data_IF_901324585084
#
_entry.id   IF_901324585084
#
_cell.length_a   1.000
_cell.length_b   1.000
_cell.length_c   1.000
_cell.angle_alpha   90.00
_cell.angle_beta   90.00
_cell.angle_gamma   90.00
#
_symmetry.space_group_name_H-M   'P 1'
#
loop_
_entity.id
_entity.type
_entity.pdbx_description
1 polymer ?
#
# COMPACT_ATOMS: atom_id res chain seq x y z
N UNK A 1 -20.09 -14.96 32.16
CA UNK A 1 -19.40 -14.23 32.07
C UNK A 1 -18.80 -14.57 31.14
N UNK A 2 -18.80 -13.91 29.92
CA UNK A 2 -18.09 -14.05 27.83
C UNK A 2 -16.33 -13.01 28.10
N UNK A 3 -15.78 -13.92 28.28
CA UNK A 3 -14.78 -13.31 28.60
C UNK A 3 -14.19 -12.63 27.12
N UNK A 4 -14.49 -11.41 26.70
CA UNK A 4 -14.25 -10.59 25.55
C UNK A 4 -12.90 -11.04 24.34
N UNK A 5 -12.91 -12.36 23.65
CA UNK A 5 -11.83 -12.58 23.24
C UNK A 5 -11.39 -11.37 22.18
N UNK A 6 -10.34 -11.33 21.94
CA UNK A 6 -9.21 -10.45 21.31
C UNK A 6 -9.98 -10.64 19.67
N UNK A 7 -9.99 -9.09 19.01
CA UNK A 7 -10.11 -8.87 17.65
C UNK A 7 -9.23 -8.01 16.69
N UNK A 8 -8.89 -9.40 16.11
CA UNK A 8 -7.65 -9.38 14.90
C UNK A 8 -8.47 -8.14 13.42
N UNK A 9 -7.80 -7.19 13.30
CA UNK A 9 -8.41 -6.59 11.88
C UNK A 9 -7.00 -7.26 10.79
N UNK A 10 -7.23 -7.26 9.60
CA UNK A 10 -6.83 -7.09 8.13
C UNK A 10 -7.09 -6.05 7.59
N UNK A 11 -6.60 -5.46 7.24
CA UNK A 11 -7.08 -4.19 5.79
C UNK A 11 -6.40 -3.93 4.80
N UNK A 12 -6.78 -3.96 3.97
CA UNK A 12 -6.45 -3.82 2.33
C UNK A 12 -6.86 -2.75 1.46
N UNK A 13 -6.24 -2.04 0.61
CA UNK A 13 -6.62 -1.08 0.07
C UNK A 13 -8.01 -1.88 -1.51
N UNK A 14 -8.09 -2.56 -1.48
CA UNK A 14 -9.06 -3.32 -2.64
C UNK A 14 -9.76 -4.26 -2.38
N UNK A 15 -11.19 -4.37 -2.47
CA UNK A 15 -11.44 -5.47 -2.53
C UNK A 15 -10.98 -6.86 -3.03
N UNK A 16 -10.30 -7.12 -4.30
CA UNK A 16 -10.06 -8.18 -4.51
C UNK A 16 -8.81 -8.53 -3.61
N UNK A 17 -7.74 -7.82 -2.86
CA UNK A 17 -6.39 -8.05 -1.91
C UNK A 17 -7.34 -8.79 -0.69
N UNK A 18 -8.33 -7.96 -0.11
CA UNK A 18 -8.89 -8.65 0.83
C UNK A 18 -9.83 -10.03 0.62
N UNK A 19 -9.85 -10.11 -0.30
CA UNK A 19 -10.50 -11.74 -0.64
C UNK A 19 -9.54 -12.44 -0.90
N UNK A 20 -8.10 -12.04 -1.32
CA UNK A 20 -6.99 -12.95 -1.36
C UNK A 20 -6.22 -13.39 0.03
N UNK A 21 -6.66 -12.39 1.30
CA UNK A 21 -6.49 -12.30 2.54
C UNK A 21 -7.17 -13.75 3.24
N UNK A 22 -8.51 -13.21 2.58
CA UNK A 22 -9.88 -14.06 3.37
C UNK A 22 -9.18 -15.85 2.89
N UNK A 23 -8.75 -16.14 1.91
CA UNK A 23 -8.43 -17.61 1.45
C UNK A 23 -7.12 -17.98 2.21
N UNK A 24 -6.28 -17.33 2.12
CA UNK A 24 -5.09 -17.44 2.77
C UNK A 24 -5.15 -17.53 4.15
N UNK A 25 -5.92 -16.87 4.96
CA UNK A 25 -6.37 -16.91 6.30
C UNK A 25 -6.89 -18.26 6.91
N UNK A 26 -8.10 -18.15 5.63
CA UNK A 26 -8.94 -19.77 5.79
C UNK A 26 -8.19 -21.40 5.05
N UNK A 27 -7.05 -20.79 3.95
CA UNK A 27 -6.23 -22.19 3.89
C UNK A 27 -5.08 -22.80 5.08
N UNK A 28 -4.52 -21.44 5.09
CA UNK A 28 -2.90 -21.73 5.82
C UNK A 28 -3.18 -21.46 7.46
N UNK A 29 -3.92 -20.66 7.70
CA UNK A 29 -4.13 -20.19 9.42
C UNK A 29 -4.75 -21.18 10.09
N UNK A 30 -6.10 -22.22 9.32
CA UNK A 30 -7.05 -22.66 10.09
C UNK A 30 -8.17 -21.77 11.06
N UNK A 31 -8.24 -20.56 10.43
CA UNK A 31 -9.64 -19.99 11.34
C UNK A 31 -10.78 -20.06 10.83
N UNK A 32 -11.74 -20.72 11.71
CA UNK A 32 -12.83 -20.76 10.84
C UNK A 32 -13.66 -19.60 10.22
N UNK A 33 -14.33 -20.19 9.09
CA UNK A 33 -15.54 -19.20 8.57
C UNK A 33 -16.32 -17.88 9.50
N UNK A 34 -16.49 -18.92 10.35
CA UNK A 34 -17.81 -18.62 11.21
C UNK A 34 -17.27 -17.27 12.37
N UNK A 35 -15.88 -17.17 12.30
CA UNK A 35 -15.71 -15.94 13.30
C UNK A 35 -15.00 -15.04 12.27
N UNK A 36 -15.00 -14.91 10.99
CA UNK A 36 -14.10 -13.62 10.25
C UNK A 36 -15.55 -13.04 9.19
N UNK A 37 -14.79 -11.98 9.33
CA UNK A 37 -16.53 -11.41 8.53
C UNK A 37 -15.32 -10.50 7.56
N UNK A 38 -15.81 -10.33 6.37
CA UNK A 38 -15.58 -9.38 5.46
C UNK A 38 -16.55 -7.76 5.27
N UNK A 39 -15.86 -6.99 5.43
CA UNK A 39 -16.73 -5.71 5.00
C UNK A 39 -16.43 -5.07 4.19
N UNK A 40 -15.80 -5.48 3.29
CA UNK A 40 -15.18 -4.54 1.87
C UNK A 40 -16.31 -3.94 1.24
N UNK A 41 -17.77 -4.04 1.71
CA UNK A 41 -19.08 -4.01 0.40
C UNK A 41 -19.46 -2.62 0.92
N UNK A 42 -20.78 -2.25 0.78
CA UNK A 42 -21.52 -1.71 0.81
C UNK A 42 -22.63 -2.02 2.10
N UNK A 43 -21.88 -2.37 3.35
CA UNK A 43 -22.53 -3.22 4.87
C UNK A 43 -23.17 -1.76 5.51
N UNK A 44 -24.36 -2.11 5.49
CA UNK A 44 -24.83 -0.61 6.43
C UNK A 44 -24.45 -0.65 7.89
N UNK A 45 -24.69 0.72 8.18
CA UNK A 45 -23.63 0.79 9.87
C UNK A 45 -24.29 -0.47 11.00
N UNK A 46 -25.49 -0.58 10.80
CA UNK A 46 -26.08 -1.24 11.80
C UNK A 46 -25.50 -2.36 11.77
N UNK A 47 -25.59 -3.18 11.07
CA UNK A 47 -25.23 -4.85 10.61
C UNK A 47 -23.45 -4.68 10.66
N UNK A 48 -22.91 -3.62 10.69
CA UNK A 48 -21.71 -3.21 11.02
C UNK A 48 -21.41 -3.85 12.44
N UNK A 49 -22.15 -3.15 12.88
CA UNK A 49 -21.87 -3.05 14.92
C UNK A 49 -22.31 -3.99 15.30
N UNK A 50 -23.28 -5.03 14.71
CA UNK A 50 -23.80 -6.59 14.89
C UNK A 50 -21.93 -7.62 14.62
N UNK A 51 -21.56 -7.35 13.73
CA UNK A 51 -20.37 -8.09 13.24
C UNK A 51 -19.48 -7.34 14.28
N UNK A 52 -19.31 -6.34 14.62
CA UNK A 52 -18.29 -5.99 15.79
C UNK A 52 -18.69 -6.64 16.96
N UNK A 53 -19.49 -7.12 17.21
CA UNK A 53 -20.25 -7.47 18.56
C UNK A 53 -19.61 -9.22 18.36
N UNK A 54 -20.24 -10.33 17.24
CA UNK A 54 -20.05 -11.32 17.16
C UNK A 54 -18.86 -11.81 16.49
N UNK A 55 -18.22 -11.21 15.70
CA UNK A 55 -16.93 -11.62 15.06
C UNK A 55 -15.28 -11.41 15.78
N UNK A 56 -14.69 -12.30 15.44
CA UNK A 56 -13.29 -11.80 15.84
C UNK A 56 -12.58 -11.52 15.09
N UNK A 57 -12.15 -11.65 13.70
CA UNK A 57 -11.53 -11.46 12.16
C UNK A 57 -12.10 -11.20 11.40
N UNK A 58 -11.51 -9.67 10.95
CA UNK A 58 -12.05 -8.68 10.19
C UNK A 58 -11.41 -8.47 8.77
N UNK A 59 -11.82 -8.42 7.70
CA UNK A 59 -11.25 -7.86 6.48
C UNK A 59 -12.02 -6.98 5.93
N UNK A 60 -11.08 -5.83 5.96
CA UNK A 60 -12.18 -4.38 6.02
C UNK A 60 -11.32 -3.35 5.04
N UNK A 61 -11.97 -2.52 4.53
CA UNK A 61 -10.88 -1.44 3.74
C UNK A 61 -10.27 -0.08 4.73
N UNK A 62 -9.46 0.54 4.51
CA UNK A 62 -8.75 1.27 5.68
C UNK A 62 -10.31 2.52 5.56
N UNK A 63 -10.90 2.86 4.86
CA UNK A 63 -11.71 3.95 4.81
C UNK A 63 -13.05 3.09 5.88
N UNK A 64 -13.45 1.91 6.18
CA UNK A 64 -14.45 1.53 6.53
C UNK A 64 -14.03 1.19 8.01
N UNK A 65 -12.91 0.87 8.38
CA UNK A 65 -11.59 0.94 9.88
C UNK A 65 -12.10 1.99 10.17
N UNK A 66 -11.44 3.29 9.16
CA UNK A 66 -11.22 4.75 9.76
C UNK A 66 -13.48 4.71 10.39
N UNK A 67 -13.80 4.83 9.32
CA UNK A 67 -15.26 5.20 9.79
C UNK A 67 -16.07 4.85 11.18
N UNK A 68 -15.60 2.76 10.93
CA UNK A 68 -16.22 2.42 12.40
C UNK A 68 -15.26 3.36 13.58
N UNK A 69 -14.32 2.73 13.54
CA UNK A 69 -13.78 3.69 14.40
C UNK A 69 -14.42 5.35 15.06
N UNK A 70 -14.31 6.18 14.05
CA UNK A 70 -14.91 7.57 14.20
C UNK A 70 -15.96 7.69 14.56
N UNK A 71 -16.75 6.82 14.37
CA UNK A 71 -18.75 6.26 14.39
C UNK A 71 -18.66 5.81 16.15
N UNK A 72 -17.85 5.12 16.87
CA UNK A 72 -17.67 4.53 17.85
C UNK A 72 -18.06 3.03 17.38
N UNK A 73 -18.19 2.59 16.71
CA UNK A 73 -19.06 0.79 15.87
C UNK A 73 -18.05 0.31 16.38
N UNK A 74 -16.38 0.74 15.93
CA UNK A 74 -15.28 -0.43 16.05
C UNK A 74 -15.15 -0.41 17.76
N UNK A 75 -15.26 -1.76 18.30
CA UNK A 75 -14.88 -2.05 19.55
C UNK A 75 -13.42 -1.96 20.14
N UNK A 76 -13.04 -0.86 19.56
CA UNK A 76 -11.34 -0.43 19.57
C UNK A 76 -10.97 -1.17 21.04
N UNK A 77 -11.15 -1.42 21.91
CA UNK A 77 -10.89 -1.76 23.52
C UNK A 77 -10.54 -3.45 23.19
N UNK A 78 -10.57 -4.08 22.03
CA UNK A 78 -10.62 -5.16 22.10
C UNK A 78 -9.72 -5.41 20.63
N UNK A 79 -9.28 -4.25 20.27
CA UNK A 79 -8.59 -4.88 19.34
C UNK A 79 -7.18 -4.98 19.43
N UNK A 80 -6.59 -6.18 19.00
CA UNK A 80 -5.02 -6.87 19.97
C UNK A 80 -3.86 -6.82 18.90
N UNK A 81 -4.58 -7.09 17.54
CA UNK A 81 -3.62 -6.65 16.23
C UNK A 81 -4.40 -6.02 15.21
N UNK A 82 -3.80 -5.58 14.52
CA UNK A 82 -3.85 -5.13 13.54
C UNK A 82 -2.98 -5.03 11.99
N UNK A 83 -3.36 -5.81 11.13
CA UNK A 83 -2.39 -6.11 9.93
C UNK A 83 -3.06 -5.23 8.68
N UNK A 84 -1.73 -4.40 8.18
CA UNK A 84 -1.80 -3.04 6.94
C UNK A 84 -1.25 -3.92 5.61
N UNK A 85 -2.29 -4.27 4.97
CA UNK A 85 -1.61 -4.39 3.43
C UNK A 85 -0.95 -3.19 2.74
N UNK A 86 0.16 -3.18 1.65
CA UNK A 86 -0.11 -2.16 0.98
C UNK A 86 0.75 -1.07 1.72
N UNK A 87 1.11 -1.35 3.10
CA UNK A 87 1.80 -0.25 4.40
C UNK A 87 2.76 0.95 3.66
N UNK A 88 3.11 1.01 2.15
CA UNK A 88 3.35 1.81 1.76
C UNK A 88 2.55 3.21 1.16
N UNK A 89 1.22 3.25 1.41
CA UNK A 89 0.33 3.89 1.19
C UNK A 89 -0.15 4.96 2.62
N UNK A 90 0.53 4.55 3.63
CA UNK A 90 0.66 4.87 5.10
C UNK A 90 0.93 6.20 5.04
N UNK A 91 0.73 7.54 4.19
CA UNK A 91 1.50 8.80 3.78
C UNK A 91 0.43 10.02 3.79
N UNK A 92 0.60 11.13 4.68
CA UNK A 92 -0.55 12.09 5.03
C UNK A 92 -1.75 11.78 5.52
N UNK A 93 -2.89 11.90 4.68
CA UNK A 93 -3.93 11.83 5.27
C UNK A 93 -4.48 10.47 4.87
N UNK A 94 -4.11 9.42 4.74
CA UNK A 94 -4.77 8.25 4.42
C UNK A 94 -4.83 7.53 5.89
N UNK A 95 -6.47 6.90 5.26
CA UNK A 95 -6.83 6.15 5.76
C UNK A 95 -6.13 5.21 7.53
N UNK A 96 -5.32 4.24 6.60
CA UNK A 96 -4.46 4.08 8.25
C UNK A 96 -3.74 4.64 8.97
N UNK A 97 -3.37 6.18 8.76
CA UNK A 97 -2.53 7.05 9.41
C UNK A 97 -3.83 7.67 10.50
N UNK A 98 -4.45 7.68 9.87
CA UNK A 98 -5.97 7.83 11.27
C UNK A 98 -6.40 7.37 11.81
N UNK A 99 -6.30 5.80 11.04
CA UNK A 99 -6.71 4.32 12.11
C UNK A 99 -5.79 4.11 12.87
N UNK A 100 -4.51 4.30 12.62
CA UNK A 100 -3.49 4.06 13.59
C UNK A 100 -2.92 4.77 14.99
N UNK A 101 -3.67 6.32 14.48
CA UNK A 101 -3.23 7.55 15.56
C UNK A 101 -4.77 7.66 16.71
N UNK A 102 -5.51 6.58 15.92
CA UNK A 102 -7.25 7.06 16.92
C UNK A 102 -6.91 5.56 17.47
N UNK A 103 -6.43 4.36 17.44
CA UNK A 103 -6.32 3.48 18.08
C UNK A 103 -4.89 3.45 19.34
N UNK A 104 -4.07 4.37 18.94
CA UNK A 104 -2.70 4.74 19.88
C UNK A 104 -3.51 5.41 21.28
N UNK A 105 -4.31 5.89 21.10
CA UNK A 105 -4.84 7.25 22.14
C UNK A 105 -5.31 6.00 23.00
N UNK A 106 -5.70 4.78 22.99
CA UNK A 106 -6.38 3.82 23.79
C UNK A 106 -4.95 2.71 24.66
N UNK A 107 -5.20 2.94 26.10
CA UNK A 107 -3.88 2.22 26.75
C UNK A 107 -4.32 0.43 27.03
N UNK A 108 -4.28 0.54 25.29
CA UNK A 108 -4.48 -0.83 25.11
C UNK A 108 -3.05 -1.94 24.44
N UNK A 109 -2.80 -3.02 24.89
CA UNK A 109 -1.82 -3.54 23.58
C UNK A 109 -2.22 -4.02 22.81
N UNK A 110 -1.41 -3.08 21.54
CA UNK A 110 -2.46 -3.25 20.40
C UNK A 110 -0.95 -3.94 19.32
N UNK A 111 -0.60 -4.89 18.53
CA UNK A 111 0.04 -5.20 17.73
C UNK A 111 -0.09 -4.72 16.55
N UNK A 112 0.75 -4.12 15.71
CA UNK A 112 0.51 -3.45 14.56
C UNK A 112 1.53 -4.36 13.82
N UNK A 113 1.01 -4.96 12.05
CA UNK A 113 2.00 -5.41 11.67
C UNK A 113 1.78 -4.93 9.95
N UNK A 114 2.38 -4.17 9.31
CA UNK A 114 2.81 -3.50 8.47
C UNK A 114 3.43 -4.34 7.51
N UNK A 115 2.45 -4.94 5.94
CA UNK A 115 3.39 -5.58 4.71
C UNK A 115 3.09 -4.73 3.63
N UNK A 116 4.54 -4.52 3.24
CA UNK A 116 4.78 -3.91 1.97
C UNK A 116 5.70 -4.67 1.21
N UNK A 117 5.69 -4.58 -0.36
CA UNK A 117 6.95 -5.12 -1.23
C UNK A 117 7.82 -4.26 -1.34
N UNK A 118 6.87 -2.80 -1.46
CA UNK A 118 7.96 -2.00 -2.14
C UNK A 118 7.90 -0.45 -0.43
N UNK A 119 8.23 -0.26 0.33
CA UNK A 119 8.22 1.01 1.09
C UNK A 119 8.41 2.23 0.49
N UNK A 120 9.10 2.46 -0.48
CA UNK A 120 9.20 3.40 -1.49
C UNK A 120 10.74 3.83 -1.85
N UNK A 121 11.20 4.51 -2.80
CA UNK A 121 12.63 4.44 -3.01
C UNK A 121 13.64 5.52 -2.40
N UNK A 122 12.82 6.50 -1.63
CA UNK A 122 13.33 7.00 -0.67
C UNK A 122 13.45 7.12 0.87
N UNK A 123 14.50 6.84 1.27
CA UNK A 123 14.92 6.85 2.84
C UNK A 123 13.78 7.87 3.70
N UNK A 124 13.49 8.64 3.33
CA UNK A 124 12.22 9.72 3.75
C UNK A 124 10.86 9.51 3.49
N UNK A 125 10.38 9.17 2.63
CA UNK A 125 9.48 8.17 2.01
C UNK A 125 9.39 6.95 3.59
N UNK A 126 10.10 6.19 3.73
CA UNK A 126 10.16 4.65 4.87
C UNK A 126 10.13 5.60 6.11
N UNK A 127 10.88 6.56 6.62
CA UNK A 127 10.50 7.30 7.41
C UNK A 127 9.73 7.27 8.35
N UNK A 128 8.48 8.21 7.19
CA UNK A 128 7.26 8.80 7.73
C UNK A 128 6.37 7.35 7.41
N UNK A 129 6.21 6.48 7.10
CA UNK A 129 5.49 5.53 6.98
C UNK A 129 5.94 4.76 8.70
N UNK A 130 7.06 4.45 8.73
CA UNK A 130 7.40 4.12 10.09
C UNK A 130 7.01 5.04 10.80
N UNK A 131 7.16 6.03 10.89
CA UNK A 131 6.28 7.12 12.20
C UNK A 131 4.68 7.41 12.07
N UNK A 132 4.40 7.49 11.30
CA UNK A 132 2.59 7.42 10.66
C UNK A 132 2.02 5.78 11.65
N UNK A 133 2.46 4.59 11.27
CA UNK A 133 2.48 3.06 11.69
C UNK A 133 3.15 3.07 12.98
N UNK A 134 4.13 3.89 13.80
CA UNK A 134 4.37 3.43 15.08
C UNK A 134 5.11 2.06 14.87
N UNK A 135 5.62 1.83 13.78
CA UNK A 135 6.69 0.77 13.35
C UNK A 135 7.76 0.74 14.43
N UNK A 136 8.42 -0.50 15.42
CA UNK A 136 9.21 -0.57 16.51
C UNK A 136 10.76 -1.33 15.82
N UNK A 137 10.07 -1.91 14.83
CA UNK A 137 10.99 -2.85 14.15
C UNK A 137 10.76 -3.41 12.72
N UNK A 138 12.07 -2.69 11.47
CA UNK A 138 11.53 -3.41 10.15
C UNK A 138 12.19 -4.68 9.85
N UNK A 139 11.70 -5.81 9.29
CA UNK A 139 12.52 -6.55 8.65
C UNK A 139 12.24 -6.30 7.04
N UNK A 140 13.29 -6.16 6.79
CA UNK A 140 13.61 -6.40 4.95
C UNK A 140 14.21 -7.96 4.62
N UNK A 141 13.84 -8.65 3.47
CA UNK A 141 14.14 -9.66 2.97
C UNK A 141 14.04 -8.94 1.33
N UNK A 142 15.58 -8.94 0.77
CA UNK A 142 15.47 -9.34 -1.18
C UNK A 142 15.62 -10.31 -1.45
N UNK A 143 15.65 -10.67 -2.74
CA UNK A 143 15.99 -12.15 -3.52
C UNK A 143 17.29 -12.76 -3.19
N UNK A 144 18.17 -11.89 -3.19
CA UNK A 144 19.66 -12.39 -2.41
C UNK A 144 20.03 -12.69 -1.07
N UNK A 145 18.74 -12.62 -0.30
CA UNK A 145 18.67 -13.29 0.93
C UNK A 145 19.11 -14.86 1.26
N UNK A 146 19.89 -15.14 2.02
CA UNK A 146 20.12 -16.69 2.01
C UNK A 146 18.59 -17.70 2.27
N UNK A 147 17.65 -16.92 3.21
CA UNK A 147 16.61 -17.44 3.55
C UNK A 147 15.57 -17.99 2.79
N UNK A 148 16.09 -16.75 1.27
CA UNK A 148 14.99 -16.68 0.20
C UNK A 148 15.60 -16.84 -1.07
N UNK A 149 17.03 -16.76 -1.63
CA UNK A 149 17.50 -17.73 -2.60
C UNK A 149 17.20 -18.89 -2.81
N UNK A 150 17.01 -19.80 -2.30
CA UNK A 150 16.97 -20.96 -3.05
C UNK A 150 15.49 -21.31 -3.42
N UNK A 151 14.40 -19.78 -3.01
CA UNK A 151 13.24 -20.03 -3.31
C UNK A 151 12.99 -19.52 -4.55
N UNK A 152 13.78 -18.53 -5.17
CA UNK A 152 13.83 -17.25 -6.41
C UNK A 152 14.09 -18.52 -7.46
N UNK A 153 13.07 -18.58 -8.14
CA UNK A 153 13.60 -18.74 -10.02
C UNK A 153 14.10 -18.02 -10.40
N UNK A 154 15.12 -18.06 -11.48
CA UNK A 154 15.66 -17.25 -11.88
C UNK A 154 15.29 -16.81 -13.16
N UNK A 155 15.04 -15.64 -13.13
CA UNK A 155 15.04 -14.91 -14.60
C UNK A 155 15.70 -14.85 -15.33
N UNK A 156 15.56 -15.16 -16.55
CA UNK A 156 16.75 -14.48 -18.12
C UNK A 156 15.65 -13.90 -18.59
N UNK A 157 16.37 -12.03 -18.51
CA UNK A 157 15.77 -11.17 -18.69
C UNK A 157 16.74 -11.08 -20.36
N UNK A 158 16.26 -11.43 -21.57
CA UNK A 158 16.48 -10.96 -22.59
C UNK A 158 16.45 -9.32 -23.51
N UNK A 159 17.52 -8.68 -23.06
CA UNK A 159 16.96 -7.39 -23.78
C UNK A 159 17.00 -6.84 -24.91
N UNK A 160 16.52 -7.22 -25.80
CA UNK A 160 16.35 -7.16 -27.53
C UNK A 160 15.78 -5.52 -28.22
N UNK A 161 16.93 -4.86 -27.92
CA UNK A 161 17.19 -3.12 -28.40
C UNK A 161 16.88 -3.66 -29.76
N UNK A 162 15.59 -2.91 -30.16
CA UNK A 162 15.41 -2.63 -31.32
C UNK A 162 15.64 -1.40 -32.11
N UNK A 163 16.48 -1.10 -33.10
CA UNK A 163 16.30 0.30 -34.02
C UNK A 163 15.45 0.67 -34.52
N UNK A 164 15.45 2.01 -33.87
CA UNK A 164 14.14 2.68 -34.57
C UNK A 164 14.31 3.21 -36.10
N UNK A 165 13.39 2.69 -37.02
CA UNK A 165 13.21 2.82 -38.75
C UNK A 165 13.23 4.32 -39.01
N UNK A 166 14.17 4.51 -40.10
CA UNK A 166 14.42 6.01 -40.62
C UNK A 166 13.52 6.76 -39.99
N UNK A 167 12.14 6.68 -41.13
CA UNK A 167 11.00 6.95 -40.85
C UNK A 167 10.68 7.62 -39.19
N UNK A 168 10.65 6.88 -38.33
CA UNK A 168 10.21 6.87 -37.00
C UNK A 168 11.62 8.12 -35.81
N UNK A 169 12.93 8.11 -36.64
CA UNK A 169 13.36 9.01 -36.34
C UNK A 169 13.43 9.98 -36.94
N UNK A 170 13.30 10.40 -38.15
CA UNK A 170 12.58 11.87 -39.04
C UNK A 170 11.42 12.29 -38.51
N UNK A 171 10.36 11.61 -38.00
CA UNK A 171 9.43 11.97 -37.26
C UNK A 171 10.04 12.65 -35.59
N UNK A 172 10.75 12.01 -35.22
CA UNK A 172 10.82 12.43 -34.07
C UNK A 172 11.49 13.85 -34.25
N UNK A 173 12.83 13.52 -34.99
CA UNK A 173 13.38 14.95 -35.65
C UNK A 173 12.78 16.28 -35.25
N UNK A 174 11.52 15.85 -36.06
CA UNK A 174 10.79 17.30 -36.41
C UNK A 174 9.94 17.37 -35.45
N UNK A 175 9.07 16.38 -34.77
CA UNK A 175 8.21 16.80 -33.55
C UNK A 175 9.29 17.58 -32.72
N UNK A 176 10.75 17.43 -32.18
CA UNK A 176 11.77 17.89 -31.46
C UNK A 176 11.83 19.31 -31.70
N UNK A 177 11.73 19.59 -33.19
CA UNK A 177 12.21 20.81 -33.71
C UNK A 177 11.09 21.55 -33.22
N UNK A 178 9.45 21.37 -33.73
CA UNK A 178 8.65 22.23 -33.29
C UNK A 178 8.98 22.28 -31.79
N UNK A 179 8.95 21.24 -30.46
CA UNK A 179 9.16 21.77 -29.27
C UNK A 179 9.86 22.78 -28.94
N UNK A 180 11.37 22.61 -29.10
CA UNK A 180 12.50 23.13 -29.09
C UNK A 180 11.99 24.87 -28.69
N UNK A 181 11.15 25.53 -29.66
CA UNK A 181 11.08 27.08 -29.54
C UNK A 181 10.16 27.19 -28.36
N UNK A 182 9.35 25.96 -27.52
CA UNK A 182 8.33 26.13 -26.40
C UNK A 182 9.38 25.78 -25.27
N UNK A 183 10.14 24.76 -25.44
CA UNK A 183 10.88 24.40 -24.13
C UNK A 183 12.06 25.98 -24.04
N UNK A 184 12.34 26.29 -24.91
CA UNK A 184 13.10 27.39 -24.97
C UNK A 184 12.83 28.85 -23.72
N UNK A 185 11.44 29.16 -24.57
CA UNK A 185 10.66 30.07 -23.65
C UNK A 185 10.17 29.81 -22.38
N UNK A 186 10.22 28.49 -21.90
CA UNK A 186 9.58 27.90 -20.78
C UNK A 186 10.88 28.17 -20.00
N UNK A 187 12.24 27.64 -20.36
CA UNK A 187 13.70 28.34 -19.95
C UNK A 187 13.49 29.52 -19.53
N UNK A 188 13.38 30.53 -20.82
CA UNK A 188 13.62 31.44 -20.65
C UNK A 188 13.20 32.78 -19.46
N UNK A 189 11.68 31.95 -18.95
CA UNK A 189 10.72 32.41 -17.72
C UNK A 189 11.51 31.63 -16.54
N UNK A 190 12.29 30.99 -16.45
CA UNK A 190 12.71 30.01 -15.15
C UNK A 190 12.01 28.81 -15.04
N UNK A 191 10.32 28.64 -15.74
CA UNK A 191 9.92 27.09 -15.07
C UNK A 191 10.52 25.80 -15.74
N UNK A 192 11.66 25.52 -16.36
CA UNK A 192 11.73 24.60 -16.98
C UNK A 192 13.36 24.57 -16.54
N UNK A 193 13.70 23.30 -15.64
CA UNK A 193 15.15 23.06 -15.03
C UNK A 193 16.39 22.14 -15.78
N UNK A 194 15.57 21.49 -16.39
CA UNK A 194 15.91 20.81 -17.63
C UNK A 194 16.89 20.92 -18.32
N UNK A 195 17.83 20.57 -19.23
CA UNK A 195 19.54 21.17 -20.34
C UNK A 195 19.03 20.48 -21.14
N UNK A 196 18.57 19.11 -21.58
CA UNK A 196 17.77 18.50 -22.53
C UNK A 196 16.86 18.26 -23.14
N UNK A 197 16.12 19.11 -24.31
CA UNK A 197 14.90 18.99 -24.78
C UNK A 197 14.40 17.82 -25.44
N UNK A 198 15.54 16.76 -25.53
CA UNK A 198 15.36 15.19 -26.04
C UNK A 198 15.02 14.13 -24.85
N UNK A 199 15.21 14.82 -23.40
CA UNK A 199 14.86 14.03 -22.20
C UNK A 199 13.83 14.46 -21.53
N UNK A 200 12.89 15.78 -21.91
CA UNK A 200 11.75 16.00 -21.47
C UNK A 200 10.48 14.88 -21.33
N UNK A 201 10.59 14.01 -22.40
CA UNK A 201 9.87 12.43 -21.99
C UNK A 201 10.32 11.53 -21.61
N UNK A 202 11.48 11.24 -21.53
CA UNK A 202 12.52 10.28 -20.79
C UNK A 202 12.65 10.30 -19.39
N UNK A 203 11.73 10.58 -18.26
CA UNK A 203 11.47 10.79 -17.37
C UNK A 203 10.99 9.69 -16.32
N UNK A 204 9.74 8.63 -17.66
CA UNK A 204 8.70 8.19 -17.29
C UNK A 204 8.99 6.55 -17.98
N UNK A 205 10.48 6.15 -17.86
CA UNK A 205 10.68 4.67 -18.03
C UNK A 205 11.96 4.09 -17.24
N UNK A 206 12.64 5.17 -16.57
CA UNK A 206 13.78 4.46 -15.72
C UNK A 206 13.33 5.46 -13.80
N UNK A 207 12.34 4.54 -13.41
CA UNK A 207 12.36 4.48 -12.08
C UNK A 207 12.42 3.05 -11.75
N UNK A 208 13.32 2.26 -10.97
CA UNK A 208 12.89 0.89 -10.27
C UNK A 208 11.70 0.58 -10.76
#
# INVERSE_FOLDING_TARGET
MLLLAGKIVFTAPSRPLVLQQIEACHNIVGIPQEWTIDMTGMINPAKRASFWRSKRVFFVTPQVLEKDIQSGTCLMKYLVCLVIDEAHRALGNYSYCVAVRELTKIPVPLRILALTATPGSKHQGIQQIIDNLHISTLQYRDESDHDVSPYVHDRKIELIQVAMGEDAVEIDNKLLEVMRPFVAKLRSIGILQNRDYRTVWYKSFDAH
#
